data_IF_659693922679
#
_entry.id   IF_659693922679
#
_cell.length_a   1.000
_cell.length_b   1.000
_cell.length_c   1.000
_cell.angle_alpha   90.00
_cell.angle_beta   90.00
_cell.angle_gamma   90.00
#
_symmetry.space_group_name_H-M   'P 1'
#
loop_
_entity.id
_entity.type
_entity.pdbx_description
1 polymer ?
#
# COMPACT_ATOMS: atom_id res chain seq x y z
N UNK A 1 -20.14 15.79 11.35
CA UNK A 1 -19.32 14.77 10.75
C UNK A 1 -17.70 15.29 10.34
N UNK A 2 -16.62 14.53 11.35
CA UNK A 2 -15.49 14.65 11.90
C UNK A 2 -14.66 14.33 10.29
N UNK A 3 -13.67 15.52 10.24
CA UNK A 3 -12.50 15.54 9.30
C UNK A 3 -11.10 14.54 10.23
N UNK A 4 -10.60 14.54 9.27
CA UNK A 4 -9.41 14.20 9.21
C UNK A 4 -8.09 15.09 8.35
N UNK A 5 -7.22 16.03 8.68
CA UNK A 5 -6.40 16.47 7.68
C UNK A 5 -5.23 16.25 8.21
N UNK A 6 -4.38 15.69 7.06
CA UNK A 6 -2.69 15.50 7.35
C UNK A 6 -2.19 15.84 6.05
N UNK A 7 -0.78 16.67 6.65
CA UNK A 7 -0.09 17.29 5.53
C UNK A 7 1.42 17.27 6.25
N UNK A 8 1.79 17.47 7.36
CA UNK A 8 3.28 17.81 7.67
C UNK A 8 3.54 16.53 8.55
N UNK A 9 5.30 16.22 8.23
CA UNK A 9 5.94 15.17 9.19
C UNK A 9 5.15 14.66 10.14
N UNK A 10 4.77 15.36 11.52
CA UNK A 10 4.63 15.56 12.46
C UNK A 10 3.10 15.63 12.91
N UNK A 11 1.89 15.54 11.56
CA UNK A 11 0.95 15.47 11.92
C UNK A 11 0.24 14.17 12.27
N UNK A 12 -0.44 13.67 13.22
CA UNK A 12 -1.38 12.08 12.88
C UNK A 12 -1.61 12.11 11.85
N UNK A 13 -1.48 10.60 11.78
CA UNK A 13 -1.76 10.09 10.02
C UNK A 13 -0.80 10.61 8.60
N UNK A 14 0.36 11.08 9.15
CA UNK A 14 0.71 11.36 7.70
C UNK A 14 1.82 10.10 7.36
N UNK A 15 1.32 9.11 8.09
CA UNK A 15 1.84 7.01 7.38
C UNK A 15 0.64 7.12 6.16
N UNK A 16 -0.20 7.91 6.60
CA UNK A 16 -1.26 7.82 5.00
C UNK A 16 -0.79 8.23 3.92
N UNK A 17 -0.20 9.42 3.72
CA UNK A 17 0.46 10.18 2.65
C UNK A 17 1.15 8.91 1.64
N UNK A 18 1.16 8.88 0.24
CA UNK A 18 1.92 8.05 -0.12
C UNK A 18 3.42 8.83 -0.46
N UNK A 19 3.95 9.71 0.12
CA UNK A 19 4.83 9.52 0.52
C UNK A 19 6.22 9.13 1.66
N UNK A 20 4.67 8.34 2.74
CA UNK A 20 4.95 8.00 4.01
C UNK A 20 6.56 6.51 3.46
N UNK A 21 7.44 6.62 4.34
CA UNK A 21 8.66 5.30 3.84
C UNK A 21 8.19 4.25 4.76
N UNK A 22 7.21 4.10 3.65
CA UNK A 22 6.43 2.31 3.92
C UNK A 22 7.08 1.67 2.80
N UNK A 23 7.62 0.67 2.60
CA UNK A 23 8.22 0.44 1.32
C UNK A 23 7.07 -0.70 0.73
N UNK A 24 6.50 -0.92 -0.51
CA UNK A 24 5.70 -2.19 -0.83
C UNK A 24 6.26 -2.57 -1.86
N UNK A 25 5.45 -4.22 -1.49
CA UNK A 25 6.60 -5.49 -3.03
C UNK A 25 5.40 -5.27 -3.50
N UNK A 26 5.63 -5.16 -4.85
CA UNK A 26 4.46 -5.22 -5.72
C UNK A 26 5.10 -6.04 -7.09
N UNK A 27 4.53 -7.36 -7.62
CA UNK A 27 5.18 -7.55 -8.86
C UNK A 27 6.36 -8.25 -8.97
N UNK A 28 7.34 -8.98 -7.76
CA UNK A 28 8.30 -9.09 -7.76
C UNK A 28 9.24 -7.91 -7.80
N UNK A 29 8.93 -6.59 -7.18
CA UNK A 29 10.09 -5.20 -7.09
C UNK A 29 9.43 -4.79 -5.71
N UNK A 30 10.50 -4.11 -4.96
CA UNK A 30 10.64 -3.65 -3.71
C UNK A 30 10.46 -2.22 -3.96
N UNK A 31 9.50 -1.24 -3.78
CA UNK A 31 9.34 0.31 -3.86
C UNK A 31 9.34 1.03 -2.56
N UNK A 32 10.13 1.68 -2.36
CA UNK A 32 10.52 2.58 -1.20
C UNK A 32 9.17 3.31 -0.70
N UNK A 33 8.15 3.56 -1.45
CA UNK A 33 7.24 4.29 -0.76
C UNK A 33 6.30 3.98 -2.49
N UNK A 34 5.02 3.77 -1.93
CA UNK A 34 3.95 4.66 -2.87
C UNK A 34 3.99 5.22 -4.00
N UNK A 35 4.68 6.40 -3.67
CA UNK A 35 5.06 7.89 -4.30
C UNK A 35 6.30 7.11 -6.00
N UNK A 36 7.56 6.33 -5.44
CA UNK A 36 8.09 5.73 -6.04
C UNK A 36 7.10 4.40 -7.16
N UNK A 37 6.39 3.20 -6.56
CA UNK A 37 5.64 3.04 -7.32
C UNK A 37 5.18 3.76 -8.63
N UNK A 38 4.13 4.60 -8.33
CA UNK A 38 3.01 5.63 -8.77
C UNK A 38 4.14 6.17 -9.93
N UNK A 39 5.32 7.22 -10.26
CA UNK A 39 6.23 7.68 -10.75
C UNK A 39 6.65 6.70 -11.91
N UNK A 40 7.45 5.70 -11.22
CA UNK A 40 7.76 4.19 -12.36
C UNK A 40 6.52 3.87 -12.92
N UNK A 41 5.37 3.67 -12.60
CA UNK A 41 4.49 3.29 -13.65
C UNK A 41 3.58 3.87 -14.29
N UNK A 42 4.25 5.21 -14.65
CA UNK A 42 3.90 6.45 -15.41
C UNK A 42 4.82 5.90 -17.47
N UNK A 43 5.73 5.12 -17.17
CA UNK A 43 6.17 4.53 -18.12
C UNK A 43 6.56 3.59 -18.58
N UNK A 44 6.91 3.19 -19.45
CA UNK A 44 7.40 1.60 -20.09
C UNK A 44 9.20 0.87 -20.36
N UNK A 45 9.26 2.19 -20.10
CA UNK A 45 10.88 2.40 -19.95
C UNK A 45 11.48 2.02 -19.09
N UNK A 46 12.31 0.86 -19.14
CA UNK A 46 12.66 -0.41 -18.06
C UNK A 46 13.91 0.77 -17.63
N UNK A 47 14.86 1.72 -18.32
CA UNK A 47 15.55 2.41 -17.37
C UNK A 47 15.31 3.78 -16.58
N UNK A 48 14.36 4.25 -16.89
CA UNK A 48 13.53 5.28 -16.23
C UNK A 48 12.84 4.68 -15.09
N UNK A 49 11.99 3.26 -14.89
CA UNK A 49 11.59 2.76 -14.02
C UNK A 49 12.78 2.53 -12.92
N UNK A 50 13.76 1.92 -13.50
CA UNK A 50 14.55 0.89 -12.56
C UNK A 50 15.52 2.49 -12.30
N UNK A 51 15.62 3.76 -12.68
CA UNK A 51 15.78 5.03 -12.00
C UNK A 51 14.89 5.89 -11.22
N UNK A 52 14.17 5.01 -11.28
CA UNK A 52 13.05 5.92 -10.31
C UNK A 52 12.99 5.33 -8.94
N UNK A 53 13.15 3.71 -9.19
CA UNK A 53 12.80 2.93 -8.00
C UNK A 53 13.97 2.93 -7.31
N UNK A 54 15.15 3.40 -7.38
CA UNK A 54 16.59 3.33 -6.76
C UNK A 54 17.10 4.72 -6.40
N UNK A 55 16.09 6.20 -6.66
CA UNK A 55 16.29 7.20 -5.60
C UNK A 55 15.82 6.99 -4.12
N UNK A 56 16.71 7.76 -3.45
CA UNK A 56 16.28 7.75 -2.19
C UNK A 56 15.00 8.44 -1.47
N UNK A 57 15.03 9.16 -2.20
CA UNK A 57 13.90 10.50 -1.79
C UNK A 57 12.61 10.42 -2.62
N UNK A 58 11.11 10.09 -1.92
CA UNK A 58 10.27 9.98 -2.99
C UNK A 58 9.95 11.21 -3.83
N UNK A 59 10.60 12.97 -3.36
CA UNK A 59 10.61 14.01 -4.62
C UNK A 59 11.59 13.33 -5.64
N UNK A 60 12.39 12.75 -5.42
CA UNK A 60 13.30 12.97 -6.79
C UNK A 60 12.75 11.75 -7.46
N UNK A 61 11.89 10.71 -7.33
CA UNK A 61 10.87 10.10 -8.00
C UNK A 61 9.89 10.67 -8.49
N UNK A 62 9.24 11.94 -7.90
CA UNK A 62 8.54 13.26 -8.63
C UNK A 62 9.07 14.04 -9.77
N UNK A 63 10.40 14.03 -9.28
CA UNK A 63 10.52 15.16 -10.56
C UNK A 63 11.41 14.15 -11.42
N UNK A 64 11.92 13.23 -11.46
CA UNK A 64 12.33 12.55 -12.70
C UNK A 64 10.55 11.78 -13.59
N UNK A 65 9.79 11.50 -12.68
CA UNK A 65 8.28 11.54 -13.16
C UNK A 65 7.71 12.15 -13.66
N UNK A 66 8.00 13.93 -13.55
CA UNK A 66 7.83 15.11 -14.49
C UNK A 66 8.52 15.70 -15.24
N UNK A 67 9.79 14.80 -15.70
CA UNK A 67 10.29 15.33 -16.93
C UNK A 67 9.57 15.25 -18.14
N UNK A 68 10.28 16.08 -18.78
CA UNK A 68 9.29 16.30 -19.76
C UNK A 68 9.95 16.00 -21.36
N UNK A 69 11.56 15.30 -21.34
CA UNK A 69 11.97 14.60 -21.70
C UNK A 69 11.70 12.95 -21.69
N UNK A 70 10.97 12.05 -20.61
CA UNK A 70 10.50 11.00 -20.76
C UNK A 70 9.20 10.71 -21.29
N UNK A 71 8.64 9.52 -22.17
CA UNK A 71 7.86 9.76 -22.48
C UNK A 71 6.88 8.79 -21.99
N UNK A 72 5.59 9.31 -21.30
CA UNK A 72 4.18 9.01 -20.57
C UNK A 72 4.06 7.87 -21.38
N UNK A 73 3.42 6.76 -20.36
CA UNK A 73 2.28 5.88 -21.42
C UNK A 73 1.18 6.68 -22.15
N UNK A 74 -0.12 6.52 -22.65
CA UNK A 74 -0.71 7.20 -23.73
C UNK A 74 -1.69 6.81 -23.02
N UNK A 75 -2.11 5.50 -22.21
CA UNK A 75 -3.25 5.54 -21.22
C UNK A 75 -3.31 6.00 -19.74
N UNK A 76 -2.08 6.76 -19.53
CA UNK A 76 -1.70 7.44 -17.83
C UNK A 76 -2.92 8.12 -17.21
N UNK A 77 -3.50 8.79 -18.21
CA UNK A 77 -4.87 9.67 -17.45
C UNK A 77 -5.86 8.30 -17.16
N UNK A 78 -5.94 8.03 -17.69
CA UNK A 78 -6.74 6.42 -17.43
C UNK A 78 -6.89 5.67 -16.09
N UNK A 79 -5.26 5.34 -16.38
CA UNK A 79 -5.15 4.20 -15.25
C UNK A 79 -4.50 4.41 -14.06
N UNK A 80 -4.29 5.99 -13.68
CA UNK A 80 -3.54 6.43 -12.66
C UNK A 80 -4.34 6.61 -11.37
N UNK A 81 -5.02 6.58 -11.48
CA UNK A 81 -6.21 5.93 -10.09
C UNK A 81 -6.03 4.50 -9.33
N UNK A 82 -5.98 3.66 -10.57
CA UNK A 82 -5.83 2.17 -10.13
C UNK A 82 -4.48 1.70 -9.88
N UNK A 83 -3.77 2.82 -10.44
CA UNK A 83 -2.46 2.58 -10.14
C UNK A 83 -2.07 3.02 -8.66
N UNK A 84 -2.35 4.12 -8.36
CA UNK A 84 -2.16 4.74 -6.91
C UNK A 84 -3.29 3.79 -5.86
N UNK A 85 -4.38 3.29 -6.04
CA UNK A 85 -5.06 2.43 -5.14
C UNK A 85 -4.43 1.32 -5.10
N UNK A 86 -3.62 0.31 -5.97
CA UNK A 86 -3.09 -0.77 -5.77
C UNK A 86 -1.55 -0.25 -5.09
N UNK A 87 -1.36 0.41 -5.12
CA UNK A 87 -0.05 1.13 -4.51
C UNK A 87 -0.59 1.53 -2.72
N UNK A 88 -1.50 1.62 -2.49
CA UNK A 88 -1.94 2.15 -1.18
C UNK A 88 -2.69 0.55 -0.93
N UNK A 89 -3.30 -0.32 -1.70
CA UNK A 89 -4.23 -1.55 -1.24
C UNK A 89 -2.40 -2.23 -0.57
N UNK A 90 -1.38 -2.42 -1.25
CA UNK A 90 -0.58 -3.45 -0.69
C UNK A 90 0.02 -2.53 0.11
N UNK A 91 0.32 -1.10 0.24
CA UNK A 91 0.99 -0.53 1.47
C UNK A 91 0.33 -0.86 2.73
N UNK A 92 -1.13 -1.18 2.82
CA UNK A 92 -2.01 -1.02 3.87
C UNK A 92 -1.71 -2.41 4.36
N UNK A 93 -2.47 -3.39 3.26
CA UNK A 93 -2.49 -5.22 3.87
C UNK A 93 -1.07 -5.47 4.32
N UNK A 94 0.36 -4.91 3.26
CA UNK A 94 1.18 -5.14 3.65
C UNK A 94 2.06 -4.81 4.85
N UNK A 95 1.51 -4.02 5.85
CA UNK A 95 2.18 -3.06 6.78
C UNK A 95 0.86 -3.15 7.86
N UNK A 96 0.53 -4.26 8.88
CA UNK A 96 -1.22 -4.32 9.56
C UNK A 96 -0.94 -3.28 10.71
N UNK A 97 -0.05 -2.39 11.24
CA UNK A 97 -0.28 -1.25 12.14
C UNK A 97 -0.36 -0.01 10.79
N UNK A 98 -0.68 0.03 9.75
CA UNK A 98 -1.36 0.77 9.15
C UNK A 98 -2.73 0.58 8.94
N UNK A 99 -2.79 -0.53 8.52
CA UNK A 99 -4.48 -1.32 8.39
C UNK A 99 -5.28 -0.60 9.92
N UNK A 100 -4.75 -0.80 10.87
CA UNK A 100 -5.40 -0.70 11.83
C UNK A 100 -5.68 0.96 12.21
N UNK A 101 -4.42 1.21 12.18
CA UNK A 101 -4.80 3.13 12.03
C UNK A 101 -5.73 3.90 11.03
N UNK A 102 -5.70 3.17 9.77
CA UNK A 102 -6.82 3.71 8.69
C UNK A 102 -8.15 2.75 9.69
N UNK A 103 -8.53 2.10 9.48
CA UNK A 103 -9.68 1.64 10.33
C UNK A 103 -10.12 2.33 11.75
N UNK A 104 -9.26 2.99 12.44
CA UNK A 104 -9.51 3.51 13.79
C UNK A 104 -9.80 4.79 13.32
N UNK A 105 -9.80 5.12 12.07
CA UNK A 105 -10.54 6.54 11.86
C UNK A 105 -11.89 6.40 11.17
N UNK A 106 -12.39 5.12 11.47
CA UNK A 106 -14.30 5.10 11.78
C UNK A 106 -14.83 5.62 10.98
N UNK A 107 -16.21 6.59 11.09
CA UNK A 107 -16.28 7.16 9.08
C UNK A 107 -16.16 8.88 9.22
N UNK A 108 -14.95 8.86 9.85
CA UNK A 108 -14.16 9.88 9.88
C UNK A 108 -13.80 10.33 7.76
N UNK A 109 -13.95 11.52 7.39
CA UNK A 109 -13.35 12.17 6.10
C UNK A 109 -11.74 12.37 6.39
N UNK A 110 -11.20 11.41 5.36
CA UNK A 110 -9.83 11.53 4.98
C UNK A 110 -9.49 12.35 4.20
N UNK A 111 -8.70 14.09 4.44
CA UNK A 111 -8.05 14.62 3.40
C UNK A 111 -6.51 14.71 3.50
N UNK A 112 -6.02 14.59 2.27
CA UNK A 112 -4.69 14.94 2.54
C UNK A 112 -4.70 16.56 2.31
N UNK A 113 -4.35 17.16 2.87
CA UNK A 113 -4.38 18.93 3.15
C UNK A 113 -3.35 19.65 2.38
N UNK A 114 -2.95 20.06 0.94
CA UNK A 114 -1.75 20.90 0.55
C UNK A 114 -2.51 21.47 -0.88
N UNK A 115 -1.64 22.34 -0.54
CA UNK A 115 -1.67 24.20 -1.57
C UNK A 115 -1.42 23.34 -2.79
N UNK A 116 -0.60 22.53 -2.72
CA UNK A 116 0.67 22.26 -3.92
C UNK A 116 -0.05 21.19 -4.95
N UNK A 117 -1.22 20.36 -4.68
CA UNK A 117 -1.74 19.03 -5.03
C UNK A 117 -3.29 20.00 -5.39
N UNK A 118 -3.92 19.73 -6.46
CA UNK A 118 -5.01 19.80 -6.61
C UNK A 118 -5.94 18.75 -7.21
N UNK A 119 -5.38 17.52 -7.46
CA UNK A 119 -5.80 16.30 -7.59
C UNK A 119 -6.02 15.51 -6.62
N UNK A 120 -4.91 15.29 -6.47
CA UNK A 120 -5.19 13.93 -4.97
C UNK A 120 -5.12 14.67 -4.03
N UNK A 121 -4.48 15.95 -3.27
CA UNK A 121 -5.54 16.20 -2.21
C UNK A 121 -6.77 17.63 -2.20
N UNK A 122 -6.78 18.12 -1.26
CA UNK A 122 -7.94 19.16 -1.59
C UNK A 122 -7.28 20.53 -1.78
N UNK A 123 -6.36 20.97 -2.56
CA UNK A 123 -5.50 22.39 -2.78
C UNK A 123 -5.66 23.14 -1.49
N UNK A 124 -5.82 22.98 -0.07
CA UNK A 124 -5.58 23.66 0.80
C UNK A 124 -6.93 24.77 1.25
N UNK A 125 -7.97 24.79 0.50
CA UNK A 125 -9.07 25.52 0.26
C UNK A 125 -10.57 24.67 0.16
N UNK A 126 -9.85 22.95 0.25
CA UNK A 126 -11.16 22.29 0.37
C UNK A 126 -12.05 22.60 -1.36
N UNK A 127 -11.21 23.14 -2.31
CA UNK A 127 -12.10 23.34 -3.44
C UNK A 127 -11.79 22.60 -4.54
N UNK A 128 -10.73 21.16 -4.18
CA UNK A 128 -10.02 20.05 -5.01
C UNK A 128 -10.72 18.91 -4.66
N UNK A 129 -10.23 17.49 -5.63
CA UNK A 129 -10.77 16.69 -5.88
C UNK A 129 -10.69 15.60 -4.29
N UNK A 130 -9.52 15.48 -3.66
CA UNK A 130 -9.17 14.50 -2.81
C UNK A 130 -8.79 13.55 -3.14
N UNK A 131 -8.67 13.11 -4.07
CA UNK A 131 -8.20 11.64 -5.10
C UNK A 131 -8.42 10.71 -3.86
N UNK A 132 -6.73 11.05 -3.03
CA UNK A 132 -5.79 10.22 -2.53
C UNK A 132 -7.15 9.54 -0.88
N UNK A 133 -7.84 10.77 -0.54
CA UNK A 133 -8.56 10.74 0.59
C UNK A 133 -9.64 9.69 0.41
N UNK A 134 -9.98 10.19 -0.61
CA UNK A 134 -11.55 8.88 -1.45
C UNK A 134 -10.93 7.84 -1.47
N UNK A 135 -9.69 7.27 -2.32
CA UNK A 135 -9.13 5.79 -2.46
C UNK A 135 -8.73 5.60 -0.59
N UNK A 136 -8.25 6.33 -0.13
CA UNK A 136 -8.59 5.35 1.43
C UNK A 136 -9.91 4.97 2.18
N UNK A 137 -10.57 6.36 1.57
CA UNK A 137 -11.93 5.80 2.19
C UNK A 137 -12.91 4.35 1.80
N UNK A 138 -12.06 4.63 0.21
CA UNK A 138 -12.76 3.12 -0.60
C UNK A 138 -12.18 2.02 0.23
N UNK A 139 -11.10 1.75 -0.13
CA UNK A 139 -9.94 0.84 1.31
C UNK A 139 -10.22 0.56 2.42
N UNK A 140 -10.71 1.79 3.46
CA UNK A 140 -11.10 0.99 4.81
C UNK A 140 -12.66 0.33 4.80
N UNK A 141 -13.01 1.09 4.07
CA UNK A 141 -14.87 0.45 3.82
C UNK A 141 -14.55 -0.70 3.17
N UNK A 142 -13.33 -1.48 2.38
CA UNK A 142 -13.39 -2.48 1.73
C UNK A 142 -12.47 -3.58 2.54
N UNK A 143 -11.72 -3.38 3.20
CA UNK A 143 -11.17 -4.15 4.28
C UNK A 143 -12.24 -4.03 5.59
N UNK A 144 -12.97 -3.31 6.29
CA UNK A 144 -14.05 -3.22 7.12
C UNK A 144 -15.26 -4.08 6.69
N UNK A 145 -15.37 -4.51 5.10
CA UNK A 145 -16.46 -5.37 4.95
C UNK A 145 -15.77 -6.62 5.07
N UNK A 146 -14.69 -7.39 4.59
CA UNK A 146 -13.86 -7.88 4.86
C UNK A 146 -13.92 -8.56 6.17
N UNK A 147 -13.46 -7.46 7.34
CA UNK A 147 -13.41 -7.81 8.48
C UNK A 147 -15.07 -8.29 9.16
N UNK A 148 -16.22 -7.60 8.91
CA UNK A 148 -17.36 -7.42 9.27
C UNK A 148 -17.79 -9.09 8.45
N UNK A 149 -17.45 -9.55 7.38
CA UNK A 149 -17.18 -10.81 7.29
C UNK A 149 -16.27 -12.07 7.86
N UNK A 150 -16.21 -11.21 9.44
CA UNK A 150 -15.15 -12.50 9.91
C UNK A 150 -13.62 -12.20 9.49
N UNK A 151 -13.16 -11.37 8.24
CA UNK A 151 -12.22 -11.98 7.60
C UNK A 151 -11.00 -11.42 8.27
N UNK A 152 -10.14 -11.92 8.62
CA UNK A 152 -8.63 -11.76 9.43
C UNK A 152 -8.09 -10.84 8.80
N UNK A 153 -7.46 -9.74 9.95
CA UNK A 153 -6.78 -8.94 9.77
C UNK A 153 -5.29 -9.20 8.94
N UNK A 154 -4.54 -10.36 9.60
CA UNK A 154 -3.26 -10.20 8.62
C UNK A 154 -3.53 -11.47 8.10
N UNK A 155 -3.30 -11.15 6.58
CA UNK A 155 -3.31 -12.27 5.97
C UNK A 155 -2.12 -13.17 5.64
N UNK A 156 -2.46 -14.48 5.30
CA UNK A 156 -1.46 -15.18 5.01
C UNK A 156 -0.54 -14.73 4.16
N UNK A 157 0.85 -15.11 3.99
CA UNK A 157 2.13 -14.74 3.18
C UNK A 157 1.46 -14.62 1.54
N UNK A 158 0.86 -15.92 1.03
CA UNK A 158 0.44 -15.66 -0.36
C UNK A 158 -0.22 -15.28 -0.61
N UNK A 159 -1.27 -14.48 0.55
CA UNK A 159 -2.10 -13.48 0.11
C UNK A 159 -1.74 -12.47 0.02
N UNK A 160 -0.88 -11.81 0.89
CA UNK A 160 -0.12 -10.84 0.97
C UNK A 160 0.74 -10.60 0.02
N UNK A 161 1.82 -11.57 -0.07
CA UNK A 161 2.77 -11.42 -0.89
C UNK A 161 2.43 -12.50 -2.39
N UNK A 162 1.49 -12.30 -2.90
CA UNK A 162 1.18 -13.58 -4.08
C UNK A 162 1.50 -13.98 -5.12
N UNK A 163 3.06 -13.12 -5.24
CA UNK A 163 4.31 -13.45 -6.13
C UNK A 163 5.63 -13.85 -5.85
N UNK A 164 5.58 -14.13 -4.43
CA UNK A 164 7.01 -14.92 -3.85
C UNK A 164 6.78 -16.10 -3.55
N UNK A 165 8.03 -16.94 -4.52
CA UNK A 165 7.72 -18.18 -3.62
C UNK A 165 8.16 -18.50 -2.45
N UNK A 166 7.49 -19.31 -1.32
CA UNK A 166 8.04 -19.66 -0.12
C UNK A 166 9.75 -19.79 -0.03
N UNK A 167 10.40 -20.16 -0.94
CA UNK A 167 12.08 -19.89 -0.32
C UNK A 167 12.61 -19.26 -1.36
N UNK A 168 12.37 -17.98 -1.32
CA UNK A 168 13.11 -16.27 -1.64
C UNK A 168 13.88 -15.52 -0.76
N UNK A 169 14.34 -15.86 -1.20
CA UNK A 169 15.22 -15.43 0.08
C UNK A 169 14.48 -13.66 0.86
N UNK A 170 13.74 -13.14 0.55
CA UNK A 170 13.30 -12.52 0.50
C UNK A 170 12.06 -12.48 2.13
N UNK A 171 12.01 -13.62 2.47
CA UNK A 171 11.42 -14.40 3.71
C UNK A 171 12.36 -14.35 4.72
N UNK A 172 13.58 -14.75 4.42
CA UNK A 172 14.80 -14.53 5.53
C UNK A 172 15.66 -13.46 5.45
N UNK A 173 14.85 -12.42 5.37
CA UNK A 173 15.49 -10.85 5.29
C UNK A 173 14.69 -9.64 5.01
N UNK A 174 14.34 -8.92 6.51
CA UNK A 174 13.93 -7.40 5.84
C UNK A 174 12.40 -7.78 6.18
N UNK A 175 11.64 -6.94 5.13
CA UNK A 175 9.93 -6.84 4.68
C UNK A 175 9.98 -7.76 4.76
N UNK A 176 9.89 -9.22 4.16
CA UNK A 176 8.94 -10.59 4.42
C UNK A 176 9.06 -11.12 5.29
N UNK A 177 10.80 -11.61 6.26
CA UNK A 177 11.29 -12.18 7.65
C UNK A 177 10.10 -11.28 8.83
N UNK A 178 10.13 -10.07 8.65
CA UNK A 178 9.29 -8.82 9.65
C UNK A 178 7.81 -9.40 9.43
N UNK A 179 7.17 -9.39 8.30
CA UNK A 179 5.63 -10.18 7.64
C UNK A 179 5.54 -11.42 8.45
N UNK A 180 6.76 -12.35 8.06
CA UNK A 180 6.28 -13.68 8.48
C UNK A 180 6.36 -13.69 10.48
N UNK A 181 6.92 -13.21 11.02
CA UNK A 181 7.02 -13.02 12.48
C UNK A 181 5.73 -12.82 12.67
N UNK A 182 5.00 -11.15 12.18
CA UNK A 182 3.65 -10.49 12.69
C UNK A 182 2.93 -11.74 12.14
N UNK A 183 2.90 -12.48 11.45
CA UNK A 183 1.67 -13.65 10.67
C UNK A 183 1.57 -14.76 11.58
N UNK A 184 3.39 -15.06 11.98
CA UNK A 184 3.15 -16.63 13.13
C UNK A 184 2.37 -16.10 14.50
N UNK A 185 3.05 -14.69 14.66
CA UNK A 185 2.69 -14.49 15.94
C UNK A 185 1.06 -14.36 16.02
N UNK A 186 0.59 -13.51 14.95
CA UNK A 186 -1.36 -13.61 14.89
C UNK A 186 -2.06 -14.89 14.74
N UNK A 187 -1.26 -15.56 13.81
CA UNK A 187 -1.82 -17.28 13.59
C UNK A 187 -2.01 -17.53 14.98
N UNK A 188 -0.63 -17.86 15.42
CA UNK A 188 -0.80 -18.31 16.96
C UNK A 188 -1.52 -18.17 18.30
N UNK A 189 -2.30 -16.80 17.68
CA UNK A 189 -3.43 -16.38 18.74
C UNK A 189 -4.67 -16.36 18.21
N UNK A 190 -5.10 -17.09 17.22
CA UNK A 190 -6.13 -16.64 15.97
C UNK A 190 -7.09 -18.26 16.42
N UNK A 191 -7.94 -17.96 15.94
CA UNK A 191 -8.98 -19.62 15.80
C UNK A 191 -8.44 -20.24 14.48
N UNK A 192 -7.04 -21.29 14.34
CA UNK A 192 -6.17 -22.26 13.80
C UNK A 192 -7.99 -22.66 12.67
N UNK A 193 -8.57 -23.12 13.39
CA UNK A 193 -9.63 -24.10 12.58
C UNK A 193 -10.50 -23.27 11.67
N UNK A 194 -10.53 -22.50 12.01
CA UNK A 194 -11.62 -21.08 11.01
C UNK A 194 -10.44 -20.26 10.03
N UNK A 195 -9.02 -20.19 10.39
CA UNK A 195 -8.11 -19.24 9.93
C UNK A 195 -7.93 -20.13 8.66
N UNK A 196 -7.20 -21.64 8.66
CA UNK A 196 -6.68 -22.46 7.78
C UNK A 196 -8.22 -22.87 6.67
N UNK A 197 -9.24 -23.17 7.18
CA UNK A 197 -10.30 -23.44 6.80
C UNK A 197 -11.11 -22.58 5.33
N UNK A 198 -10.51 -21.23 5.72
CA UNK A 198 -10.94 -19.69 4.79
C UNK A 198 -9.25 -19.93 4.28
N UNK A 199 -8.27 -20.10 4.71
CA UNK A 199 -7.08 -19.81 3.28
C UNK A 199 -6.29 -21.36 3.98
N UNK A 200 -6.82 -21.94 2.89
CA UNK A 200 -6.24 -23.25 2.65
C UNK A 200 -4.79 -23.12 1.91
N UNK A 201 -3.76 -23.79 2.55
CA UNK A 201 -2.17 -23.76 2.20
C UNK A 201 -2.53 -24.28 0.10
N UNK A 202 -2.17 -23.66 -0.65
CA UNK A 202 -1.82 -23.70 -2.09
C UNK A 202 -0.64 -24.98 -2.08
N UNK A 203 -0.25 -25.41 -3.16
CA UNK A 203 1.01 -26.72 -3.63
C UNK A 203 2.54 -25.84 -3.47
N UNK A 204 2.45 -24.44 -3.32
CA UNK A 204 3.74 -23.64 -2.62
C UNK A 204 3.51 -23.67 -1.60
N UNK A 205 2.81 -23.68 -0.48
CA UNK A 205 2.61 -23.24 1.03
C UNK A 205 2.48 -25.06 1.88
N UNK A 206 2.89 -25.92 1.46
CA UNK A 206 2.20 -27.01 2.09
C UNK A 206 2.54 -27.45 3.19
N UNK A 207 1.98 -27.59 4.28
CA UNK A 207 2.71 -28.05 5.95
C UNK A 207 2.79 -26.17 6.44
N UNK A 208 2.95 -25.35 5.92
CA UNK A 208 3.06 -24.00 6.57
C UNK A 208 2.04 -23.89 7.89
N UNK A 209 0.99 -24.56 8.09
CA UNK A 209 0.28 -25.14 9.55
C UNK A 209 0.64 -25.83 10.33
N UNK A 210 1.96 -26.37 10.08
CA UNK A 210 1.94 -27.93 10.94
C UNK A 210 2.79 -27.48 11.98
N UNK A 211 3.18 -26.25 12.23
CA UNK A 211 4.44 -25.70 12.94
C UNK A 211 3.82 -25.89 14.88
#
# INVERSE_FOLDING_TARGET
>A
MNILKYYRVNDPYVSFSNFAPFPIFINGKLWKTVEHYFQANKFSNLDIIEKISNYSSPMDAVKEGRNRFNIIKSDWEEIKDDVMYKGLYFKFIQHPKLTKELLSTGNTMIIEHTKNDKYWADGGDGSRKNRLGELLIVLREEIKNLIDSEIDLILPPWIAFPNIDQNDLFWRMGMGENYLSIWAKYYLNTNKNFYEKRYPENEDWEGVYSW
#
